data_IF_112105396720
#
_entry.id   IF_112105396720
#
_cell.length_a   1.000
_cell.length_b   1.000
_cell.length_c   1.000
_cell.angle_alpha   90.00
_cell.angle_beta   90.00
_cell.angle_gamma   90.00
#
_symmetry.space_group_name_H-M   'P 1'
#
loop_
_entity.id
_entity.type
_entity.pdbx_description
1 polymer ?
#
# COMPACT_ATOMS: atom_id res chain seq x y z
N UNK A 1 13.76 -9.98 -24.99
CA UNK A 1 13.81 -9.07 -23.97
C UNK A 1 15.05 -7.36 -25.03
N UNK A 2 15.56 -8.02 -26.19
CA UNK A 2 16.41 -6.97 -26.65
C UNK A 2 15.71 -5.88 -27.71
N UNK A 3 14.66 -6.61 -28.02
CA UNK A 3 13.61 -5.44 -29.27
C UNK A 3 13.17 -3.89 -28.29
N UNK A 4 12.33 -4.40 -26.87
CA UNK A 4 12.33 -3.16 -26.03
C UNK A 4 13.43 -2.08 -26.26
N UNK A 5 14.89 -2.75 -25.87
CA UNK A 5 15.77 -1.19 -25.63
C UNK A 5 16.07 -0.42 -27.06
N UNK A 6 16.13 -1.42 -28.03
CA UNK A 6 15.90 -0.80 -29.61
C UNK A 6 14.55 0.24 -29.79
N UNK A 7 13.51 0.58 -29.65
CA UNK A 7 12.11 1.10 -29.69
C UNK A 7 11.96 2.25 -28.54
N UNK A 8 12.90 2.23 -27.31
CA UNK A 8 12.80 2.86 -26.48
C UNK A 8 12.86 4.42 -26.92
N UNK A 9 13.93 4.61 -27.53
CA UNK A 9 14.26 6.20 -28.13
C UNK A 9 13.59 6.50 -29.28
N UNK A 10 12.71 5.91 -29.94
CA UNK A 10 11.98 6.13 -31.38
C UNK A 10 10.35 6.55 -30.23
N UNK A 11 9.95 5.86 -29.33
CA UNK A 11 8.69 6.15 -28.47
C UNK A 11 9.27 7.46 -27.49
N UNK A 12 10.14 7.49 -27.16
CA UNK A 12 10.60 9.07 -25.99
C UNK A 12 10.66 10.14 -27.14
N UNK A 13 11.45 9.55 -28.72
CA UNK A 13 11.78 11.12 -29.25
C UNK A 13 10.12 11.44 -30.17
N UNK A 14 9.40 10.37 -30.31
CA UNK A 14 7.70 10.66 -30.76
C UNK A 14 7.18 11.38 -29.53
N UNK A 15 7.23 11.40 -28.83
CA UNK A 15 6.81 11.52 -27.32
C UNK A 15 6.78 13.04 -27.28
N UNK A 16 8.15 13.31 -26.97
CA UNK A 16 8.69 14.89 -27.21
C UNK A 16 8.31 15.30 -28.04
N UNK A 17 8.60 15.19 -28.99
CA UNK A 17 7.66 15.86 -30.28
C UNK A 17 6.17 16.02 -30.41
N UNK A 18 5.48 15.21 -29.67
CA UNK A 18 3.97 15.46 -29.34
C UNK A 18 4.03 16.49 -28.11
N UNK A 19 5.13 16.86 -27.11
CA UNK A 19 5.11 17.53 -26.45
C UNK A 19 5.12 19.20 -26.75
N UNK A 20 5.83 19.24 -27.28
CA UNK A 20 6.30 20.57 -28.64
C UNK A 20 5.08 20.74 -29.30
N UNK A 21 4.66 19.86 -30.04
CA UNK A 21 2.90 20.01 -30.87
C UNK A 21 1.73 20.65 -29.92
N UNK A 22 2.05 20.07 -28.37
CA UNK A 22 1.26 20.73 -27.62
C UNK A 22 0.97 22.08 -27.21
N UNK A 23 2.27 22.94 -27.24
CA UNK A 23 2.22 24.65 -27.55
C UNK A 23 1.52 25.12 -28.33
N UNK A 24 1.19 24.23 -29.35
CA UNK A 24 0.57 25.08 -30.46
C UNK A 24 -1.20 24.73 -30.38
N UNK A 25 -2.16 25.83 -30.01
CA UNK A 25 -3.28 25.37 -30.11
C UNK A 25 -4.36 25.56 -31.01
N UNK A 26 -3.58 25.63 -31.95
CA UNK A 26 -4.51 25.15 -33.35
C UNK A 26 -4.57 23.53 -33.49
N UNK A 27 -6.13 23.26 -33.63
CA UNK A 27 -7.16 22.18 -34.35
C UNK A 27 -6.05 21.17 -34.98
N UNK A 28 -4.91 22.03 -36.26
CA UNK A 28 -4.47 21.18 -37.32
C UNK A 28 -3.68 20.42 -36.56
N UNK A 29 -3.27 21.15 -35.30
CA UNK A 29 -1.81 20.17 -34.55
C UNK A 29 -2.28 18.59 -33.94
N UNK A 30 -3.78 18.68 -33.71
CA UNK A 30 -4.52 17.85 -32.99
C UNK A 30 -5.05 16.38 -33.89
N UNK A 31 -5.17 17.23 -35.43
CA UNK A 31 -5.32 16.12 -36.51
C UNK A 31 -4.66 15.46 -36.92
N UNK A 32 -3.03 16.11 -37.31
CA UNK A 32 -1.61 15.50 -37.66
C UNK A 32 -1.39 14.63 -36.47
N UNK A 33 -1.54 14.94 -35.08
CA UNK A 33 -1.13 13.83 -34.14
C UNK A 33 -2.10 12.78 -34.44
N UNK A 34 -3.21 12.98 -34.79
CA UNK A 34 -4.11 11.76 -34.86
C UNK A 34 -4.05 10.84 -36.02
N UNK A 35 -3.69 11.59 -37.30
CA UNK A 35 -3.27 10.82 -38.44
C UNK A 35 -2.18 9.94 -37.93
N UNK A 36 -1.04 10.56 -37.45
CA UNK A 36 0.10 9.65 -36.86
C UNK A 36 0.24 8.94 -36.42
N UNK A 37 -0.58 8.81 -35.36
CA UNK A 37 -1.14 7.63 -34.59
C UNK A 37 -2.06 5.97 -35.86
N UNK A 38 -2.55 6.85 -36.66
CA UNK A 38 -3.29 6.31 -37.94
C UNK A 38 -2.16 5.71 -38.45
N UNK A 39 -1.21 5.89 -38.96
CA UNK A 39 -0.12 5.71 -39.93
C UNK A 39 0.27 5.05 -38.90
N UNK A 40 0.91 4.77 -38.02
CA UNK A 40 1.73 3.60 -37.70
C UNK A 40 0.88 2.51 -36.77
N UNK A 41 -0.34 2.32 -36.99
CA UNK A 41 -1.10 1.51 -36.57
C UNK A 41 -1.43 0.18 -37.69
N UNK A 42 -1.16 0.69 -38.61
CA UNK A 42 -0.95 -0.76 -39.57
C UNK A 42 0.38 -1.06 -39.89
N UNK A 43 1.60 -0.28 -39.52
CA UNK A 43 2.82 -0.89 -39.74
C UNK A 43 2.96 -2.26 -38.92
N UNK A 44 2.94 -1.82 -37.82
CA UNK A 44 3.36 -2.52 -36.59
C UNK A 44 1.69 -4.05 -36.09
N UNK A 45 0.83 -4.16 -37.02
CA UNK A 45 0.01 -5.03 -37.21
C UNK A 45 0.62 -5.92 -37.67
N UNK A 46 1.98 -5.95 -37.94
CA UNK A 46 2.64 -7.39 -38.67
C UNK A 46 3.29 -8.06 -37.25
N UNK A 47 3.51 -7.18 -35.87
CA UNK A 47 4.10 -7.91 -35.01
C UNK A 47 2.92 -8.92 -34.45
N UNK A 48 2.92 -10.00 -34.19
CA UNK A 48 1.79 -11.18 -34.22
C UNK A 48 2.70 -11.45 -33.05
N UNK A 49 1.28 -11.19 -31.71
CA UNK A 49 1.85 -11.58 -30.27
C UNK A 49 0.64 -11.29 -29.09
N UNK A 50 0.52 -12.05 -28.45
CA UNK A 50 -0.30 -11.58 -27.16
C UNK A 50 0.21 -10.29 -26.14
N UNK A 51 1.14 -9.75 -26.70
CA UNK A 51 2.05 -8.50 -26.26
C UNK A 51 1.28 -7.28 -27.03
N UNK A 52 0.77 -7.62 -28.20
CA UNK A 52 0.34 -6.35 -29.02
C UNK A 52 -1.17 -5.37 -28.93
N UNK A 53 -2.25 -6.81 -28.39
CA UNK A 53 -3.14 -5.79 -27.43
C UNK A 53 -2.73 -4.92 -26.38
N UNK A 54 -2.13 -5.69 -25.57
CA UNK A 54 -1.55 -5.03 -24.09
C UNK A 54 -1.12 -3.46 -24.68
N UNK A 55 -0.07 -3.66 -25.21
CA UNK A 55 0.53 -2.11 -26.04
C UNK A 55 -0.25 -1.47 -26.49
N UNK A 56 -1.42 -1.97 -27.50
CA UNK A 56 -2.33 -1.02 -27.64
C UNK A 56 -3.29 0.15 -26.68
N UNK A 57 -3.85 -1.44 -25.38
CA UNK A 57 -4.14 -1.04 -24.56
C UNK A 57 -3.76 -0.01 -23.48
N UNK A 58 -2.77 0.28 -23.33
CA UNK A 58 -1.41 0.68 -22.65
C UNK A 58 -1.45 2.32 -23.36
N UNK A 59 -1.46 2.18 -24.54
CA UNK A 59 -1.12 3.35 -25.35
C UNK A 59 -2.45 4.21 -25.56
N UNK A 60 -3.30 3.78 -25.92
CA UNK A 60 -5.29 3.65 -25.53
C UNK A 60 -5.02 4.70 -24.34
N UNK A 61 -4.76 4.11 -22.92
CA UNK A 61 -4.63 4.16 -22.05
C UNK A 61 -4.01 5.39 -21.35
N UNK A 62 -2.63 5.40 -22.26
CA UNK A 62 -2.05 6.88 -21.48
C UNK A 62 -2.55 8.41 -22.25
N UNK A 63 -3.10 7.59 -23.50
CA UNK A 63 -3.96 8.69 -24.43
C UNK A 63 -5.41 9.06 -24.05
N UNK A 64 -5.97 8.15 -23.14
CA UNK A 64 -7.35 8.39 -22.73
C UNK A 64 -7.50 9.60 -21.88
N UNK A 65 -6.82 10.32 -20.90
CA UNK A 65 -6.95 11.79 -20.05
C UNK A 65 -6.90 12.70 -21.31
N UNK A 66 -6.54 12.69 -22.43
CA UNK A 66 -6.31 13.83 -23.33
C UNK A 66 -7.80 13.72 -24.32
N UNK A 67 -8.50 12.54 -24.29
CA UNK A 67 -10.26 12.55 -24.60
C UNK A 67 -11.28 12.43 -24.00
N UNK A 68 -10.73 11.73 -22.45
CA UNK A 68 -11.97 11.74 -21.74
C UNK A 68 -12.57 13.18 -21.15
N UNK A 69 -13.52 13.41 -20.95
CA UNK A 69 -13.80 14.92 -19.99
C UNK A 69 -13.32 14.03 -18.07
N UNK A 70 -13.34 12.59 -18.19
CA UNK A 70 -13.33 12.12 -16.68
C UNK A 70 -11.76 12.73 -15.64
N UNK A 71 -12.29 13.85 -14.99
CA UNK A 71 -11.18 14.21 -14.57
C UNK A 71 -10.70 13.27 -13.13
N UNK A 72 -10.04 12.81 -12.79
CA UNK A 72 -9.30 11.94 -12.27
C UNK A 72 -8.71 13.89 -11.35
N UNK A 73 -8.92 13.61 -9.75
CA UNK A 73 -8.14 14.26 -8.69
C UNK A 73 -6.42 14.14 -8.76
N UNK A 74 -5.73 14.95 -9.31
CA UNK A 74 -4.12 15.08 -8.98
C UNK A 74 -4.16 15.24 -7.53
N UNK A 75 -4.77 15.82 -6.91
CA UNK A 75 -4.89 16.19 -5.25
C UNK A 75 -4.96 14.74 -4.73
N UNK A 76 -4.11 14.21 -4.25
CA UNK A 76 -3.65 13.36 -3.28
C UNK A 76 -4.86 13.38 -1.69
N UNK A 77 -4.54 14.69 -1.38
CA UNK A 77 -5.61 14.82 -0.27
C UNK A 77 -7.21 14.28 -0.55
N UNK A 78 -7.54 14.86 -2.02
CA UNK A 78 -9.30 14.84 -2.18
C UNK A 78 -8.89 13.02 -1.89
N UNK A 79 -8.21 12.07 -2.33
CA UNK A 79 -8.44 10.95 -2.41
C UNK A 79 -7.85 10.07 -1.17
N UNK A 80 -7.28 10.99 -0.15
CA UNK A 80 -7.34 10.63 1.42
C UNK A 80 -8.59 11.12 2.43
N UNK A 81 -9.72 12.02 1.54
CA UNK A 81 -10.92 12.42 2.20
C UNK A 81 -10.07 13.56 3.67
N UNK A 82 -8.42 13.94 3.21
CA UNK A 82 -8.71 14.84 4.20
C UNK A 82 -8.78 16.35 4.42
N UNK A 83 -9.12 16.91 5.82
CA UNK A 83 -9.92 17.81 5.95
C UNK A 83 -11.56 17.42 5.86
N UNK A 84 -11.92 16.31 6.01
CA UNK A 84 -13.68 15.99 5.70
C UNK A 84 -13.90 15.77 7.15
N UNK A 85 -15.15 16.65 7.69
CA UNK A 85 -16.12 16.20 8.29
C UNK A 85 -16.57 14.61 8.73
N UNK A 86 -16.00 13.74 9.47
CA UNK A 86 -16.33 12.57 9.25
C UNK A 86 -17.45 12.28 9.80
N UNK A 87 -17.77 13.45 10.72
CA UNK A 87 -19.67 13.39 11.30
C UNK A 87 -20.52 13.56 10.34
N UNK A 88 -20.17 14.32 9.48
CA UNK A 88 -21.04 14.76 8.19
C UNK A 88 -21.15 13.37 7.26
N UNK A 89 -21.79 12.53 7.61
CA UNK A 89 -22.18 10.78 7.38
C UNK A 89 -22.84 11.29 5.33
N UNK A 90 -23.44 12.07 4.86
CA UNK A 90 -23.76 12.52 3.89
C UNK A 90 -22.78 12.96 2.80
N UNK A 91 -21.77 13.97 3.26
CA UNK A 91 -20.28 14.20 2.75
C UNK A 91 -19.30 13.02 2.72
N UNK A 92 -19.40 12.11 3.47
CA UNK A 92 -18.50 10.99 3.00
C UNK A 92 -19.07 10.10 1.94
N UNK A 93 -20.64 9.52 2.48
CA UNK A 93 -21.50 8.78 1.49
C UNK A 93 -20.91 9.21 0.14
N UNK A 94 -21.35 10.70 -0.27
CA UNK A 94 -21.03 11.44 -1.77
C UNK A 94 -19.43 11.30 -2.01
N UNK A 95 -18.02 11.40 -1.43
CA UNK A 95 -17.04 11.45 -1.74
C UNK A 95 -16.51 9.91 -1.89
N UNK A 96 -17.29 9.25 -0.80
CA UNK A 96 -16.88 7.54 -1.07
C UNK A 96 -17.68 7.06 -2.80
N UNK A 97 -18.81 7.38 -3.28
CA UNK A 97 -19.41 7.30 -4.21
C UNK A 97 -18.29 7.95 -5.01
N UNK A 98 -17.91 8.96 -5.60
CA UNK A 98 -17.09 10.02 -6.23
C UNK A 98 -15.81 9.16 -6.25
N UNK A 99 -14.97 8.66 -5.25
CA UNK A 99 -13.81 8.05 -5.07
C UNK A 99 -14.07 6.63 -5.95
N UNK A 100 -15.08 5.88 -5.65
CA UNK A 100 -15.78 4.43 -6.60
C UNK A 100 -15.69 4.99 -7.98
N UNK A 101 -16.18 5.49 -8.03
CA UNK A 101 -16.49 6.06 -9.93
C UNK A 101 -14.66 6.40 -10.26
N UNK A 102 -14.06 6.89 -9.67
CA UNK A 102 -12.65 6.68 -9.65
C UNK A 102 -11.80 5.49 -9.93
N UNK A 103 -11.84 4.48 -9.31
CA UNK A 103 -11.40 3.48 -9.05
C UNK A 103 -11.90 2.79 -10.26
N UNK A 104 -13.28 2.60 -10.44
CA UNK A 104 -14.22 2.30 -11.66
C UNK A 104 -13.81 2.61 -13.01
N UNK A 105 -13.42 3.95 -13.13
CA UNK A 105 -12.93 4.87 -14.35
C UNK A 105 -11.08 3.91 -14.17
N UNK A 106 -10.71 3.69 -13.48
CA UNK A 106 -9.03 3.19 -13.92
C UNK A 106 -9.09 1.77 -14.03
N UNK A 107 -10.56 1.62 -13.76
CA UNK A 107 -10.74 -0.47 -14.41
C UNK A 107 -10.04 -1.04 -14.96
N UNK A 108 -10.16 -0.73 -16.30
CA UNK A 108 -9.21 -1.26 -17.62
C UNK A 108 -8.35 -0.52 -17.75
N UNK A 109 -7.01 0.88 -16.72
CA UNK A 109 -5.94 0.70 -16.74
C UNK A 109 -5.30 -0.72 -16.32
N UNK A 110 -6.24 -0.51 -15.04
CA UNK A 110 -5.50 -1.78 -13.78
C UNK A 110 -5.28 -3.27 -14.83
N UNK A 111 -6.37 -3.41 -15.67
CA UNK A 111 -6.49 -4.95 -16.97
C UNK A 111 -5.19 -4.82 -17.53
N UNK A 112 -4.81 -3.47 -18.20
CA UNK A 112 -4.21 -3.79 -18.91
C UNK A 112 -2.37 -3.73 -18.76
N UNK A 113 -2.72 -3.93 -17.38
CA UNK A 113 -1.56 -4.61 -16.19
C UNK A 113 -1.62 -5.69 -15.93
N UNK A 114 -2.24 -6.19 -15.84
CA UNK A 114 -2.80 -7.53 -15.65
C UNK A 114 -3.45 -7.62 -14.02
N UNK A 115 -3.98 -6.91 -13.77
CA UNK A 115 -4.60 -6.29 -12.18
C UNK A 115 -5.91 -6.53 -12.70
N UNK A 116 -7.09 -7.08 -12.14
CA UNK A 116 -8.30 -7.36 -12.16
C UNK A 116 -8.91 -6.55 -10.64
N UNK A 117 -9.13 -5.58 -10.42
CA UNK A 117 -9.59 -4.55 -9.50
C UNK A 117 -10.92 -5.57 -8.90
N UNK A 118 -11.31 -5.34 -7.75
CA UNK A 118 -12.10 -5.87 -6.71
C UNK A 118 -13.63 -5.33 -7.01
N UNK A 119 -14.64 -5.89 -6.96
CA UNK A 119 -15.81 -5.43 -7.27
C UNK A 119 -16.33 -5.13 -5.80
N UNK A 120 -17.17 -3.88 -6.05
CA UNK A 120 -17.83 -3.16 -4.67
C UNK A 120 -18.98 -4.85 -4.27
N UNK A 121 -19.09 -5.03 -3.17
CA UNK A 121 -20.30 -5.99 -2.86
C UNK A 121 -21.93 -5.54 -3.15
N UNK A 122 -22.08 -4.00 -2.87
CA UNK A 122 -23.42 -3.24 -3.29
C UNK A 122 -22.99 -2.15 -3.70
N UNK A 123 -24.15 -1.46 -4.13
CA UNK A 123 -24.20 -0.43 -4.89
C UNK A 123 -24.22 1.01 -3.48
N UNK A 124 -24.91 0.03 -2.18
CA UNK A 124 -24.13 0.80 -0.84
C UNK A 124 -23.24 1.31 -1.00
N UNK A 125 -22.72 2.44 -0.35
CA UNK A 125 -21.69 3.09 -0.07
C UNK A 125 -20.62 2.40 0.88
N UNK A 126 -20.99 0.89 1.39
CA UNK A 126 -19.99 0.27 1.62
C UNK A 126 -18.13 0.27 0.93
N UNK A 127 -17.23 0.22 1.78
CA UNK A 127 -16.30 0.29 1.67
C UNK A 127 -15.87 -1.62 1.17
N UNK A 128 -16.59 -1.97 1.07
CA UNK A 128 -16.36 -3.43 1.13
C UNK A 128 -16.33 -4.15 -0.52
N UNK A 129 -15.19 -4.72 -0.66
CA UNK A 129 -15.02 -5.12 -2.15
C UNK A 129 -14.54 -6.49 -2.10
N UNK A 130 -14.80 -7.31 -3.43
CA UNK A 130 -13.99 -8.62 -3.31
C UNK A 130 -13.93 -9.48 -4.41
N UNK A 131 -12.79 -10.02 -5.25
CA UNK A 131 -12.46 -10.70 -6.29
C UNK A 131 -13.85 -11.22 -6.81
N UNK A 132 -14.17 -10.82 -8.20
CA UNK A 132 -14.67 -11.75 -8.98
C UNK A 132 -14.61 -12.61 -9.53
N UNK A 133 -15.67 -13.83 -9.78
CA UNK A 133 -16.51 -13.84 -9.15
C UNK A 133 -16.43 -14.34 -7.90
N UNK A 134 -18.21 -13.85 -7.54
CA UNK A 134 -18.14 -13.72 -5.86
C UNK A 134 -17.89 -15.03 -5.18
N UNK A 135 -18.06 -15.98 -6.15
CA UNK A 135 -18.30 -17.67 -5.66
C UNK A 135 -17.18 -18.40 -5.92
N UNK A 136 -16.31 -17.62 -6.66
CA UNK A 136 -15.27 -18.17 -7.00
C UNK A 136 -14.17 -18.60 -5.98
N UNK A 137 -13.60 -19.66 -6.28
CA UNK A 137 -12.88 -20.10 -4.89
C UNK A 137 -11.08 -19.61 -5.47
N UNK A 138 -10.58 -19.38 -4.69
CA UNK A 138 -9.18 -18.74 -4.35
C UNK A 138 -7.79 -20.11 -4.68
N UNK A 139 -7.07 -19.52 -5.83
CA UNK A 139 -5.87 -20.45 -5.95
C UNK A 139 -5.14 -21.04 -4.93
N UNK A 140 -4.96 -22.14 -5.25
CA UNK A 140 -4.37 -23.18 -4.20
C UNK A 140 -3.40 -22.90 -3.32
N UNK A 141 -2.49 -21.76 -3.53
CA UNK A 141 -1.16 -21.81 -2.98
C UNK A 141 -0.84 -19.94 -3.03
N UNK A 142 -0.09 -19.76 -2.24
CA UNK A 142 0.47 -18.31 -2.21
C UNK A 142 1.89 -18.78 -2.06
N UNK A 143 3.42 -18.03 -2.75
CA UNK A 143 3.87 -18.34 -2.33
C UNK A 143 4.57 -16.87 -1.76
N UNK A 144 6.03 -16.47 -0.79
CA UNK A 144 6.19 -15.40 -0.02
C UNK A 144 6.60 -14.48 -1.73
N UNK A 145 6.41 -13.45 -1.68
CA UNK A 145 5.78 -12.35 -0.50
C UNK A 145 4.00 -12.03 -0.42
N UNK A 146 4.11 -12.94 -0.99
CA UNK A 146 2.15 -12.89 -0.37
C UNK A 146 1.46 -13.84 0.91
N UNK A 147 0.69 -13.29 1.51
CA UNK A 147 0.64 -13.70 2.91
C UNK A 147 -0.45 -14.75 2.82
N UNK A 148 0.06 -15.75 3.91
CA UNK A 148 -1.10 -17.11 4.11
C UNK A 148 -2.59 -16.47 3.51
N UNK A 149 -3.36 -17.37 2.88
CA UNK A 149 -4.37 -16.86 1.87
C UNK A 149 -5.66 -17.59 3.33
N UNK A 150 -6.19 -16.75 4.91
CA UNK A 150 -7.01 -17.41 5.50
C UNK A 150 -8.41 -17.96 5.31
N UNK A 151 -8.89 -17.50 4.00
CA UNK A 151 -9.82 -17.69 3.42
C UNK A 151 -10.43 -19.06 2.47
N UNK A 152 -11.86 -19.46 1.77
CA UNK A 152 -12.23 -20.64 1.29
C UNK A 152 -12.37 -20.34 -0.02
N UNK A 153 -13.28 -19.30 0.38
CA UNK A 153 -14.47 -18.70 -0.82
C UNK A 153 -13.91 -17.09 -1.20
N UNK A 154 -14.17 -16.73 -2.56
CA UNK A 154 -13.65 -15.10 -2.54
C UNK A 154 -15.01 -14.35 -2.05
N UNK A 155 -15.88 -15.08 -1.52
CA UNK A 155 -16.78 -14.10 -0.42
C UNK A 155 -16.17 -13.97 0.83
N UNK A 156 -15.19 -14.72 1.19
CA UNK A 156 -14.81 -14.43 2.58
C UNK A 156 -13.71 -13.96 3.14
N UNK A 157 -12.76 -13.33 1.00
CA UNK A 157 -11.67 -12.54 1.24
C UNK A 157 -12.13 -11.04 0.95
N UNK A 158 -12.99 -10.66 1.45
CA UNK A 158 -13.72 -9.56 1.62
C UNK A 158 -13.31 -8.34 1.96
N UNK A 159 -12.27 -7.58 1.20
CA UNK A 159 -11.61 -6.06 1.26
C UNK A 159 -12.52 -5.60 1.78
N UNK A 160 -12.28 -5.36 3.74
CA UNK A 160 -12.75 -4.69 4.25
C UNK A 160 -11.72 -3.49 4.80
N UNK A 161 -11.62 -2.56 4.37
CA UNK A 161 -11.59 -1.31 4.96
C UNK A 161 -12.12 -0.95 6.33
N UNK A 162 -11.76 -1.80 7.43
CA UNK A 162 -12.58 -1.79 8.22
C UNK A 162 -13.01 -0.30 8.60
N UNK A 163 -14.32 -0.38 8.70
CA UNK A 163 -15.14 0.91 8.94
C UNK A 163 -15.45 -0.23 10.37
N UNK A 164 -15.07 0.22 11.30
CA UNK A 164 -15.69 -0.67 12.94
C UNK A 164 -16.87 0.40 12.94
N UNK A 165 -18.21 0.14 12.56
CA UNK A 165 -19.26 0.37 12.72
C UNK A 165 -19.77 -0.46 13.97
N UNK A 166 -20.39 0.36 15.39
CA UNK A 166 -20.51 0.02 16.86
C UNK A 166 -19.11 -0.21 17.47
N UNK A 167 -18.39 0.54 17.65
CA UNK A 167 -18.13 0.78 19.20
C UNK A 167 -16.93 2.08 19.28
N UNK A 168 -16.70 2.78 18.85
CA UNK A 168 -15.60 3.92 19.22
C UNK A 168 -15.37 5.27 18.30
N UNK A 169 -16.40 6.27 18.70
CA UNK A 169 -15.75 7.65 18.15
C UNK A 169 -14.12 7.58 18.17
N UNK A 170 -13.18 6.86 18.41
CA UNK A 170 -11.69 6.59 19.17
C UNK A 170 -11.43 6.01 17.75
N UNK A 171 -11.74 5.19 17.42
CA UNK A 171 -11.54 3.71 16.25
C UNK A 171 -11.82 4.84 14.86
N UNK A 172 -13.10 5.81 14.85
CA UNK A 172 -13.75 6.52 13.85
C UNK A 172 -12.63 7.77 13.74
N UNK A 173 -11.41 8.35 14.43
CA UNK A 173 -9.94 8.94 14.17
C UNK A 173 -8.96 7.97 13.88
N UNK A 174 -8.80 6.54 13.72
CA UNK A 174 -7.59 6.17 13.83
C UNK A 174 -7.74 5.14 12.46
N UNK A 175 -9.50 5.04 12.28
CA UNK A 175 -10.10 4.46 10.58
C UNK A 175 -10.12 5.85 9.69
N UNK A 176 -9.18 6.67 9.85
CA UNK A 176 -9.06 7.53 8.55
C UNK A 176 -8.95 7.03 7.23
N UNK A 177 -10.01 6.58 6.87
CA UNK A 177 -10.40 5.49 5.59
C UNK A 177 -9.49 6.02 4.56
N UNK A 178 -8.52 5.04 3.89
CA UNK A 178 -7.64 4.98 2.41
C UNK A 178 -8.42 4.36 1.45
N UNK A 179 -9.31 5.48 0.82
CA UNK A 179 -9.84 5.79 -0.51
C UNK A 179 -8.48 5.98 -1.59
N UNK A 180 -7.61 6.02 -1.18
CA UNK A 180 -6.41 5.58 -1.97
C UNK A 180 -5.69 4.80 -2.01
N UNK A 181 -6.49 3.03 -1.78
CA UNK A 181 -6.40 2.02 -1.53
C UNK A 181 -7.52 0.85 -2.09
N UNK A 182 -7.04 0.13 -2.90
CA UNK A 182 -8.10 -0.85 -3.39
C UNK A 182 -7.60 -2.66 -3.47
N UNK A 183 -8.27 -3.56 -3.07
CA UNK A 183 -7.86 -4.52 -3.55
C UNK A 183 -8.15 -5.18 -5.04
N UNK A 184 -7.34 -6.13 -5.06
CA UNK A 184 -7.22 -6.44 -6.70
C UNK A 184 -6.60 -8.22 -6.83
N UNK A 185 -6.53 -8.51 -8.19
CA UNK A 185 -5.86 -9.81 -8.47
C UNK A 185 -5.21 -9.68 -9.35
N UNK A 186 -3.85 -10.43 -8.96
CA UNK A 186 -2.90 -10.45 -10.38
C UNK A 186 -3.37 -11.29 -11.49
N UNK A 187 -3.00 -11.45 -12.71
CA UNK A 187 -2.87 -12.58 -13.27
C UNK A 187 -2.80 -14.07 -12.87
N UNK A 188 -2.76 -14.47 -12.21
CA UNK A 188 -1.99 -15.72 -11.15
C UNK A 188 -3.03 -16.10 -10.15
N UNK A 189 -4.07 -14.59 -10.17
CA UNK A 189 -5.27 -14.72 -9.39
C UNK A 189 -4.45 -14.66 -7.39
N UNK A 190 -3.27 -14.16 -7.58
CA UNK A 190 -2.86 -13.73 -5.85
C UNK A 190 -3.47 -12.49 -5.90
N UNK A 191 -3.94 -12.01 -4.59
CA UNK A 191 -4.60 -10.98 -4.13
C UNK A 191 -3.70 -10.18 -3.91
N UNK A 192 -3.79 -8.64 -4.60
CA UNK A 192 -2.66 -7.71 -4.06
C UNK A 192 -3.67 -6.83 -3.49
N UNK A 193 -3.00 -5.30 -3.59
CA UNK A 193 -3.17 -4.06 -2.83
C UNK A 193 -2.59 -3.29 -3.95
N UNK A 194 -3.21 -2.34 -4.62
CA UNK A 194 -2.97 -1.30 -5.53
C UNK A 194 -3.32 -0.11 -4.37
N UNK A 195 -2.17 0.91 -4.35
CA UNK A 195 -2.11 1.96 -3.60
C UNK A 195 -1.84 2.95 -4.09
N UNK A 196 -2.62 4.29 -3.97
CA UNK A 196 -1.59 5.78 -4.50
C UNK A 196 -0.88 6.15 -3.31
N UNK A 197 0.44 6.60 -3.71
CA UNK A 197 0.75 6.89 -3.13
C UNK A 197 1.53 8.44 -3.08
N UNK A 198 1.85 9.19 -4.66
CA UNK A 198 1.66 10.19 -4.82
C UNK A 198 1.48 10.89 -6.21
N UNK A 199 0.95 12.13 -6.23
CA UNK A 199 0.35 12.73 -7.44
C UNK A 199 1.62 13.45 -8.17
N UNK A 200 1.14 14.43 -9.06
CA UNK A 200 1.98 14.67 -10.07
C UNK A 200 3.37 15.13 -9.71
N UNK A 201 3.04 15.62 -8.51
CA UNK A 201 4.54 16.10 -6.98
C UNK A 201 4.80 14.94 -6.30
N UNK A 202 5.65 14.96 -6.34
CA UNK A 202 6.13 13.52 -5.38
C UNK A 202 6.12 13.61 -3.86
N UNK A 203 5.39 13.24 -3.57
CA UNK A 203 5.69 13.05 -2.16
C UNK A 203 6.47 12.36 -1.15
N UNK A 204 6.55 12.99 0.37
CA UNK A 204 7.68 12.13 1.13
C UNK A 204 7.25 11.12 0.86
N UNK A 205 6.00 10.43 1.12
CA UNK A 205 5.94 8.90 1.22
C UNK A 205 6.57 8.27 -0.10
N UNK A 206 6.69 8.76 -1.05
CA UNK A 206 7.20 7.97 -2.63
C UNK A 206 8.62 7.98 -1.84
N UNK A 207 9.05 9.27 -1.70
CA UNK A 207 10.57 8.72 -1.70
C UNK A 207 11.11 7.90 -0.17
N UNK A 208 10.42 7.66 0.83
CA UNK A 208 10.34 6.76 1.98
C UNK A 208 10.00 5.16 1.42
N UNK A 209 8.92 5.21 0.38
CA UNK A 209 9.26 3.27 0.04
C UNK A 209 10.38 3.18 -1.49
N UNK A 210 10.73 4.08 -1.70
CA UNK A 210 11.83 4.05 -2.68
C UNK A 210 13.24 3.68 -2.05
N UNK A 211 13.44 4.26 -1.23
CA UNK A 211 14.56 3.96 -0.09
C UNK A 211 14.01 2.75 0.23
N UNK A 212 13.03 2.40 0.75
CA UNK A 212 12.82 0.99 1.30
C UNK A 212 12.88 -0.15 0.64
N UNK A 213 12.57 0.31 -1.16
CA UNK A 213 12.46 -1.09 -1.66
C UNK A 213 13.89 -0.98 -2.48
N UNK A 214 14.94 -0.03 -2.24
CA UNK A 214 16.24 -0.05 -2.46
C UNK A 214 16.90 -0.85 -2.56
N UNK A 215 18.19 -1.67 -2.94
CA UNK A 215 18.41 -3.02 -3.22
C UNK A 215 19.30 -2.96 -1.68
N UNK A 216 19.86 -1.92 -1.45
CA UNK A 216 20.82 -1.39 -0.24
C UNK A 216 19.54 -2.28 1.22
N UNK A 217 18.27 -1.27 1.24
CA UNK A 217 17.95 -1.54 2.00
C UNK A 217 16.74 -2.86 2.03
N UNK A 218 16.83 -3.37 1.04
CA UNK A 218 16.20 -4.90 0.89
C UNK A 218 17.35 -6.04 1.49
N UNK A 219 18.23 -5.51 1.57
CA UNK A 219 19.58 -6.23 2.34
C UNK A 219 19.61 -5.94 3.88
N UNK A 220 18.66 -5.29 4.57
CA UNK A 220 18.89 -4.83 5.72
C UNK A 220 17.67 -6.05 6.60
N UNK A 221 18.26 -7.07 7.53
CA UNK A 221 17.04 -8.09 7.72
C UNK A 221 15.96 -7.90 8.46
N UNK A 222 16.03 -6.27 9.02
CA UNK A 222 15.10 -5.55 9.75
C UNK A 222 14.11 -4.46 8.53
N UNK A 223 14.57 -4.25 7.81
CA UNK A 223 13.37 -4.20 6.35
C UNK A 223 12.23 -4.97 6.24
N UNK A 224 11.46 -5.03 7.44
CA UNK A 224 9.87 -5.60 6.85
C UNK A 224 9.42 -5.19 6.33
N UNK A 225 9.69 -4.42 5.83
CA UNK A 225 8.67 -3.41 4.59
C UNK A 225 8.26 -4.81 3.99
N UNK A 226 6.31 -4.21 3.50
CA UNK A 226 5.73 -5.05 2.58
C UNK A 226 6.32 -4.95 1.08
N UNK A 227 6.84 -5.55 0.40
CA UNK A 227 7.41 -5.68 -0.72
C UNK A 227 6.65 -4.71 -2.18
N UNK A 228 7.03 -3.63 -2.71
CA UNK A 228 6.36 -3.30 -3.95
C UNK A 228 6.35 -4.47 -5.01
N UNK A 229 5.50 -4.96 -5.99
CA UNK A 229 5.36 -5.43 -7.06
C UNK A 229 5.94 -4.65 -8.16
N UNK A 230 4.96 -3.51 -8.27
CA UNK A 230 4.93 -3.01 -9.10
C UNK A 230 4.80 -1.46 -8.97
N UNK A 231 4.95 -0.86 -10.00
CA UNK A 231 5.45 1.07 -9.78
C UNK A 231 4.01 1.16 -11.15
N UNK A 232 3.27 1.78 -10.72
CA UNK A 232 2.49 2.17 -12.05
C UNK A 232 2.31 3.39 -11.91
N UNK A 233 2.13 4.08 -13.35
CA UNK A 233 1.87 5.65 -13.25
C UNK A 233 0.86 5.71 -14.30
N UNK A 234 -0.14 6.81 -13.99
CA UNK A 234 -1.17 7.51 -14.63
C UNK A 234 -1.96 8.42 -14.15
N UNK A 235 -1.48 9.47 -15.32
CA UNK A 235 -1.96 11.24 -15.38
C UNK A 235 -1.15 12.27 -13.75
N UNK A 236 0.16 11.41 -14.22
CA UNK A 236 0.95 12.05 -13.24
C UNK A 236 0.67 11.20 -11.62
N UNK A 237 -0.51 10.14 -11.25
CA UNK A 237 -1.03 9.73 -10.40
C UNK A 237 0.31 8.85 -10.32
N UNK A 238 0.87 8.40 -8.92
CA UNK A 238 1.46 6.65 -8.78
C UNK A 238 1.01 6.42 -7.88
N UNK A 239 0.95 4.79 -8.40
CA UNK A 239 0.59 3.56 -7.81
C UNK A 239 1.14 2.44 -7.52
N UNK A 240 1.56 1.75 -5.97
CA UNK A 240 2.15 0.63 -6.16
C UNK A 240 1.26 -0.68 -5.62
N UNK A 241 1.81 -1.24 -6.11
CA UNK A 241 1.10 -2.55 -5.90
C UNK A 241 1.96 -3.43 -5.24
N UNK A 242 0.99 -3.80 -4.23
CA UNK A 242 1.92 -4.86 -2.89
C UNK A 242 1.26 -6.12 -2.99
N UNK A 243 1.37 -6.92 -2.12
CA UNK A 243 0.90 -8.11 -1.31
C UNK A 243 0.17 -7.96 -0.66
N UNK A 244 -1.54 -8.41 -1.18
CA UNK A 244 -2.88 -7.94 0.25
C UNK A 244 -2.14 -8.90 1.29
N UNK A 245 -1.74 -8.30 2.57
CA UNK A 245 -1.61 -9.07 3.59
C UNK A 245 -3.27 -8.53 4.38
N UNK A 246 -3.39 -9.45 5.26
CA UNK A 246 -4.51 -9.91 6.07
C UNK A 246 -4.10 -8.62 7.27
N UNK A 247 -5.22 -8.43 8.13
CA UNK A 247 -5.59 -7.32 8.97
C UNK A 247 -4.63 -7.76 10.11
N UNK A 248 -3.19 -6.82 10.12
CA UNK A 248 -1.96 -6.60 11.05
C UNK A 248 -2.07 -6.85 12.26
N UNK A 249 -3.68 -7.08 13.01
CA UNK A 249 -3.68 -7.29 14.39
C UNK A 249 -5.10 -8.35 14.76
N UNK A 250 -5.63 -8.95 13.77
CA UNK A 250 -6.10 -9.98 14.23
C UNK A 250 -5.66 -11.58 13.22
N UNK A 251 -4.46 -11.48 13.43
CA UNK A 251 -4.17 -12.79 13.30
C UNK A 251 -4.63 -13.54 14.51
N UNK A 252 -4.87 -15.11 14.16
CA UNK A 252 -5.28 -16.30 14.21
C UNK A 252 -4.12 -17.02 14.46
N UNK A 253 -3.30 -16.36 16.29
CA UNK A 253 -2.02 -17.12 16.42
C UNK A 253 -2.64 -18.68 16.39
N UNK A 254 -2.16 -19.39 15.88
CA UNK A 254 -2.78 -21.01 16.32
C UNK A 254 -1.55 -21.42 17.60
N UNK A 255 -0.22 -20.72 17.53
CA UNK A 255 0.57 -21.60 18.50
C UNK A 255 1.04 -20.18 19.42
N UNK A 256 1.39 -20.53 20.63
CA UNK A 256 2.31 -19.45 21.58
C UNK A 256 3.93 -19.10 21.04
N UNK A 257 4.33 -19.92 20.02
CA UNK A 257 5.41 -19.94 19.49
C UNK A 257 5.38 -18.34 18.28
N UNK A 258 4.12 -18.41 18.07
CA UNK A 258 3.76 -17.27 17.00
C UNK A 258 3.23 -16.53 17.42
N UNK A 259 2.93 -16.31 19.11
CA UNK A 259 2.78 -14.78 19.55
C UNK A 259 4.27 -14.25 19.95
N UNK A 260 4.86 -14.95 20.41
CA UNK A 260 6.10 -15.02 20.78
C UNK A 260 7.08 -14.22 19.97
N UNK A 261 7.10 -14.60 18.35
CA UNK A 261 7.96 -14.17 17.59
C UNK A 261 7.20 -12.46 17.30
N UNK A 262 6.20 -12.10 16.94
CA UNK A 262 5.49 -11.11 16.86
C UNK A 262 5.66 -10.10 17.91
N UNK A 263 5.89 -10.62 19.20
CA UNK A 263 6.47 -9.92 20.34
C UNK A 263 7.69 -9.45 19.90
N UNK A 264 8.57 -10.62 19.75
CA UNK A 264 10.12 -10.26 19.44
C UNK A 264 10.19 -9.09 18.19
N UNK A 265 9.37 -9.26 17.30
CA UNK A 265 9.48 -8.10 16.30
C UNK A 265 9.14 -6.75 16.67
N UNK A 266 8.11 -7.18 17.43
CA UNK A 266 7.61 -5.01 18.21
C UNK A 266 8.57 -4.57 19.20
N UNK A 267 9.17 -5.71 19.79
CA UNK A 267 9.65 -5.64 21.02
C UNK A 267 11.36 -5.19 20.41
N UNK A 268 12.08 -5.38 19.33
CA UNK A 268 12.64 -5.39 18.57
C UNK A 268 13.14 -3.52 18.41
N UNK A 269 12.13 -3.14 18.44
CA UNK A 269 12.14 -1.78 18.15
C UNK A 269 11.91 -0.98 19.93
N UNK A 270 11.20 -1.42 20.69
CA UNK A 270 10.76 -1.08 22.31
C UNK A 270 12.16 -1.90 23.02
N UNK A 271 13.00 -2.87 22.45
CA UNK A 271 14.46 -2.56 23.37
C UNK A 271 15.38 -1.78 23.59
N UNK A 272 15.41 -1.10 22.59
CA UNK A 272 16.46 0.29 23.12
C UNK A 272 15.45 1.51 23.79
N UNK A 273 14.06 1.66 24.12
CA UNK A 273 13.82 2.38 24.88
C UNK A 273 13.66 1.64 25.95
N UNK A 274 13.14 0.73 26.33
CA UNK A 274 13.14 -0.52 27.79
C UNK A 274 13.88 -1.26 27.97
N UNK A 275 15.42 -1.44 28.28
CA UNK A 275 16.27 -2.47 28.28
C UNK A 275 15.66 -3.87 28.85
N UNK A 276 14.69 -3.32 30.18
CA UNK A 276 13.61 -4.45 30.82
C UNK A 276 13.14 -5.02 30.71
N UNK A 277 12.42 -4.89 28.89
CA UNK A 277 11.85 -5.93 28.10
C UNK A 277 12.27 -6.66 27.88
N UNK A 278 14.19 -6.33 27.47
CA UNK A 278 14.55 -7.70 27.39
C UNK A 278 14.35 -8.84 28.52
N UNK A 279 14.51 -8.72 29.63
CA UNK A 279 14.58 -9.22 30.90
C UNK A 279 13.02 -10.09 31.08
N UNK A 280 12.29 -9.21 30.87
CA UNK A 280 10.95 -9.36 30.94
C UNK A 280 10.39 -10.44 30.18
N UNK A 281 10.62 -10.67 28.75
CA UNK A 281 10.68 -11.61 27.64
C UNK A 281 11.13 -12.60 28.06
N UNK A 282 12.62 -12.75 28.00
CA UNK A 282 13.49 -13.99 28.44
C UNK A 282 12.51 -14.53 29.37
N UNK A 283 12.45 -14.04 30.86
CA UNK A 283 11.58 -14.77 31.67
C UNK A 283 9.99 -15.57 31.28
N UNK A 284 9.34 -14.67 30.46
CA UNK A 284 7.78 -15.47 29.89
C UNK A 284 8.34 -16.62 28.75
N UNK A 285 9.53 -16.70 28.13
CA UNK A 285 10.54 -17.12 27.79
C UNK A 285 10.98 -18.40 27.74
N UNK A 286 11.18 -18.77 29.51
CA UNK A 286 12.27 -19.78 30.10
C UNK A 286 11.94 -21.15 29.19
N UNK A 287 13.09 -21.78 29.01
CA UNK A 287 12.81 -23.03 29.10
C UNK A 287 12.53 -24.34 29.72
N UNK A 288 12.60 -23.64 31.34
CA UNK A 288 11.57 -25.01 31.72
C UNK A 288 10.40 -24.41 32.64
N UNK A 289 9.68 -25.22 32.26
CA UNK A 289 8.06 -25.01 32.33
C UNK A 289 7.58 -24.09 33.98
N UNK A 290 8.61 -24.52 34.99
CA UNK A 290 8.47 -23.90 35.97
C UNK A 290 8.86 -22.38 36.38
N UNK A 291 9.57 -22.46 35.41
CA UNK A 291 10.49 -20.85 35.39
C UNK A 291 9.37 -19.88 34.48
N UNK A 292 8.73 -20.42 34.03
CA UNK A 292 7.71 -19.40 33.24
C UNK A 292 6.06 -18.73 34.20
N UNK A 293 6.16 -17.50 33.85
CA UNK A 293 5.26 -16.93 34.86
C UNK A 293 4.18 -17.21 34.16
N UNK A 294 2.80 -17.13 35.41
CA UNK A 294 1.01 -17.18 34.86
C UNK A 294 1.19 -15.85 34.20
N UNK A 295 -0.11 -16.04 33.34
CA UNK A 295 -0.46 -14.67 32.68
C UNK A 295 -0.61 -13.50 33.74
N UNK A 296 -1.17 -13.51 34.85
CA UNK A 296 -1.19 -12.58 35.45
C UNK A 296 0.07 -12.48 36.39
N UNK A 297 1.36 -12.94 36.73
CA UNK A 297 2.40 -12.46 37.19
C UNK A 297 2.93 -11.98 35.85
N UNK A 298 3.06 -12.27 34.32
CA UNK A 298 3.23 -11.34 33.29
C UNK A 298 2.69 -10.38 33.37
N UNK A 299 1.44 -10.02 33.37
CA UNK A 299 0.73 -8.53 33.45
C UNK A 299 0.98 -7.70 34.48
N UNK A 300 1.10 -8.35 35.83
CA UNK A 300 1.87 -7.51 36.57
C UNK A 300 3.00 -6.94 37.34
N UNK A 301 3.90 -7.73 36.02
CA UNK A 301 5.51 -7.60 35.81
C UNK A 301 5.42 -6.62 34.69
N UNK A 302 4.29 -6.75 33.77
CA UNK A 302 4.09 -5.18 33.00
C UNK A 302 3.65 -4.61 33.17
N UNK A 303 2.59 -4.60 33.99
CA UNK A 303 2.17 -3.07 34.78
C UNK A 303 3.33 -1.95 35.26
N UNK A 304 4.68 -3.32 36.27
CA UNK A 304 5.45 -2.71 36.94
C UNK A 304 6.35 -1.72 36.21
N UNK A 305 7.02 -2.55 34.69
CA UNK A 305 7.48 -1.80 33.96
C UNK A 305 7.31 -0.74 33.51
N UNK A 306 5.92 -0.73 33.22
CA UNK A 306 5.16 0.29 32.66
C UNK A 306 5.14 1.86 33.50
N UNK A 307 4.62 1.29 34.90
CA UNK A 307 4.84 2.54 35.53
C UNK A 307 6.24 2.80 36.45
N UNK A 308 7.49 2.10 35.69
CA UNK A 308 9.47 2.44 35.62
C UNK A 308 9.06 3.41 34.48
N UNK A 309 8.56 3.72 33.69
CA UNK A 309 8.87 4.50 32.44
C UNK A 309 8.79 5.72 32.82
N UNK A 310 9.94 6.41 32.52
CA UNK A 310 10.12 8.17 32.70
C UNK A 310 9.23 8.64 31.43
N UNK A 311 8.86 10.01 31.93
CA UNK A 311 8.50 10.78 30.61
C UNK A 311 9.58 10.88 29.51
N UNK A 312 10.44 11.07 30.11
CA UNK A 312 11.91 11.00 29.39
C UNK A 312 12.41 9.76 28.14
N UNK A 313 12.09 8.58 29.20
CA UNK A 313 11.91 7.12 27.81
C UNK A 313 10.90 7.42 27.45
N UNK A 314 10.00 8.04 27.57
CA UNK A 314 8.45 8.05 26.72
C UNK A 314 8.76 9.03 25.64
N UNK A 315 9.52 10.22 25.14
CA UNK A 315 9.60 11.32 24.74
C UNK A 315 10.97 10.88 24.25
N UNK A 316 11.87 10.04 24.32
CA UNK A 316 13.29 10.06 23.72
C UNK A 316 13.22 9.90 22.57
N UNK A 317 13.81 10.36 21.33
CA UNK A 317 13.80 9.98 19.69
C UNK A 317 14.63 8.38 19.95
N UNK A 318 13.66 7.34 18.66
CA UNK A 318 13.93 6.45 18.35
C UNK A 318 15.82 6.44 17.50
N UNK A 319 16.32 6.22 18.13
CA UNK A 319 17.74 5.67 17.68
C UNK A 319 17.41 4.75 16.28
N UNK A 320 17.40 5.15 15.20
CA UNK A 320 17.75 4.04 14.16
C UNK A 320 19.29 3.14 14.44
N UNK A 321 18.72 1.87 14.97
CA UNK A 321 19.80 0.90 15.04
C UNK A 321 20.19 0.41 13.60
N UNK A 322 21.11 -0.45 13.33
CA UNK A 322 21.48 -1.39 12.07
C UNK A 322 22.34 -2.42 12.51
N UNK A 323 21.60 -3.32 12.53
CA UNK A 323 22.23 -4.95 13.10
C UNK A 323 23.49 -5.48 11.42
N UNK A 324 24.53 -5.20 11.64
CA UNK A 324 25.11 -5.59 10.71
C UNK A 324 25.89 -7.08 10.41
N UNK A 325 24.95 -7.69 10.92
CA UNK A 325 25.08 -9.46 10.25
C UNK A 325 26.12 -10.05 11.35
N UNK A 326 26.75 -9.61 11.99
CA UNK A 326 28.06 -10.20 13.35
C UNK A 326 27.80 -10.61 14.54
N UNK A 327 26.17 -10.56 14.26
CA UNK A 327 25.60 -10.88 15.64
C UNK A 327 25.38 -9.36 16.49
N UNK A 328 25.45 -8.26 16.40
CA UNK A 328 25.68 -7.03 16.80
C UNK A 328 24.68 -5.70 16.41
N UNK A 329 24.27 -4.92 17.45
CA UNK A 329 23.76 -3.80 16.62
C UNK A 329 24.87 -2.65 16.92
N UNK A 330 24.28 -1.65 15.36
CA UNK A 330 25.04 0.00 15.70
C UNK A 330 24.05 0.47 15.60
N UNK A 331 24.76 1.92 16.32
CA UNK A 331 23.66 2.83 15.99
C UNK A 331 23.96 3.91 14.49
N UNK A 332 22.76 3.78 13.81
CA UNK A 332 23.23 4.29 12.56
C UNK A 332 22.79 5.94 12.23
N UNK A 333 21.21 6.13 13.25
CA UNK A 333 21.20 7.82 12.84
C UNK A 333 20.38 7.90 14.16
N UNK A 334 20.89 9.48 15.35
CA UNK A 334 19.79 9.81 16.06
C UNK A 334 19.44 10.98 15.41
N UNK A 335 17.67 11.01 15.50
CA UNK A 335 17.07 12.12 15.43
C UNK A 335 16.81 13.13 16.14
N UNK A 336 17.71 14.28 15.56
CA UNK A 336 18.34 15.64 16.45
C UNK A 336 16.71 16.25 17.16
N UNK A 337 15.34 16.11 16.50
CA UNK A 337 14.38 16.08 17.23
C UNK A 337 12.79 15.75 16.47
N UNK A 338 12.11 14.91 17.85
CA UNK A 338 10.97 14.28 17.09
C UNK A 338 10.32 15.53 16.01
N UNK A 339 9.46 14.99 15.23
CA UNK A 339 8.23 15.34 14.54
C UNK A 339 7.53 15.76 16.22
N UNK A 340 6.70 16.45 16.15
CA UNK A 340 5.91 16.94 16.81
C UNK A 340 4.59 16.22 16.22
N UNK A 341 4.19 15.48 17.18
CA UNK A 341 2.58 15.38 17.07
C UNK A 341 1.77 16.17 17.52
N UNK A 342 0.15 16.28 16.58
CA UNK A 342 -0.23 17.10 16.93
C UNK A 342 -1.27 17.32 18.24
N UNK A 343 -1.15 18.43 19.17
CA UNK A 343 -1.64 17.82 20.95
C UNK A 343 -2.41 17.40 20.96
N UNK A 344 -2.36 16.16 21.27
CA UNK A 344 -3.49 15.09 22.11
C UNK A 344 -4.03 15.44 23.27
N UNK A 345 -4.96 15.63 23.36
CA UNK A 345 -6.36 16.01 24.82
C UNK A 345 -6.64 14.72 25.43
N UNK A 346 -5.44 14.01 25.18
CA UNK A 346 -5.36 13.29 26.65
C UNK A 346 -5.78 13.60 27.92
N UNK A 347 -6.83 13.10 29.08
CA UNK A 347 -6.67 13.26 30.18
C UNK A 347 -6.64 11.83 30.64
N UNK A 348 -6.13 11.33 31.70
CA UNK A 348 -6.49 9.77 32.08
C UNK A 348 -7.32 9.59 32.50
#
# INVERSE_FOLDING_TARGET
>A
MQIVSVLKPYTDQALSRWILIKQYKSASAKLGGLLLVLAVLPLVGRMNGLEWTQFCQRLTWKLRPYFSRHILPRDIARWRLDGVNVDDLDMVTRLRKENNSWWTFLTPFFAAYGYSLHVPIDDNATANSYPYPLHGKPTSRQVHPYARRLYCTNRESTFKIHVVDMMSKLIRHLSRQKPCVRGARDKCGRDVVIRIVSGPEHSKELKVLEYLTSPSALKDPRNITIPILDWLEFDGLIFIVMPKWDQAWMHDVGTVAECIHIADVLLAIIREIVPEIISFIEWMRSSRPSDRPTAREAYLKFQELKTKLTAEQLEAPLSDIFYDGSGRYQKKYAYKTRPKLPDHNWRP
#
